data_IF_503642041926
#
_entry.id   IF_503642041926
#
_cell.length_a   1.000
_cell.length_b   1.000
_cell.length_c   1.000
_cell.angle_alpha   90.00
_cell.angle_beta   90.00
_cell.angle_gamma   90.00
#
_symmetry.space_group_name_H-M   'P 1'
#
loop_
_entity.id
_entity.type
_entity.pdbx_description
1 polymer ?
#
# COMPACT_ATOMS: atom_id res chain seq x y z
N UNK A 1 28.43 -72.34 -19.46
CA UNK A 1 29.02 -71.58 -18.41
C UNK A 1 29.37 -70.08 -19.10
N UNK A 2 28.94 -69.02 -18.26
CA UNK A 2 28.35 -68.66 -16.59
C UNK A 2 27.43 -67.72 -16.92
N UNK A 3 26.42 -67.87 -15.68
CA UNK A 3 25.48 -67.13 -15.10
C UNK A 3 25.91 -65.84 -14.73
N UNK A 4 26.15 -64.58 -15.32
CA UNK A 4 26.35 -63.60 -14.60
C UNK A 4 25.12 -62.76 -14.05
N UNK A 5 24.43 -62.93 -12.62
CA UNK A 5 23.01 -62.19 -12.51
C UNK A 5 23.51 -60.86 -12.00
N UNK A 6 22.09 -59.96 -12.67
CA UNK A 6 22.10 -58.44 -12.80
C UNK A 6 21.52 -58.63 -11.38
N UNK A 7 22.31 -58.22 -10.29
CA UNK A 7 22.06 -58.18 -8.93
C UNK A 7 21.43 -56.60 -9.14
N UNK A 8 20.58 -56.35 -8.51
CA UNK A 8 19.78 -55.23 -8.68
C UNK A 8 19.67 -54.21 -7.45
N UNK A 9 20.78 -53.43 -7.32
CA UNK A 9 20.46 -52.18 -6.20
C UNK A 9 20.00 -51.59 -6.33
N UNK A 10 18.45 -51.16 -5.97
CA UNK A 10 17.82 -50.59 -6.36
C UNK A 10 16.13 -50.47 -5.20
N UNK A 11 15.81 -51.45 -4.58
CA UNK A 11 14.47 -51.73 -3.78
C UNK A 11 14.58 -51.92 -2.40
N UNK A 12 16.19 -51.50 -1.34
CA UNK A 12 16.52 -52.01 -0.07
C UNK A 12 15.79 -50.73 0.90
N UNK A 13 16.31 -49.60 0.02
CA UNK A 13 16.66 -48.47 0.84
C UNK A 13 14.58 -47.45 1.51
N UNK A 14 14.28 -47.94 -0.37
CA UNK A 14 12.81 -47.16 0.08
C UNK A 14 12.05 -47.94 1.00
N UNK A 15 12.12 -49.08 1.27
CA UNK A 15 11.67 -49.90 2.11
C UNK A 15 12.06 -49.52 3.66
N UNK A 16 13.45 -49.44 3.66
CA UNK A 16 13.69 -49.18 5.09
C UNK A 16 13.18 -47.77 5.71
N UNK A 17 13.42 -46.86 4.98
CA UNK A 17 12.50 -45.34 5.09
C UNK A 17 11.18 -45.60 5.25
N UNK A 18 10.47 -46.05 4.77
CA UNK A 18 9.52 -46.58 4.80
C UNK A 18 8.96 -47.64 6.15
N UNK A 19 9.94 -48.50 6.31
CA UNK A 19 9.72 -48.91 7.93
C UNK A 19 10.18 -48.53 8.99
N UNK A 20 10.78 -47.08 8.69
CA UNK A 20 11.37 -46.37 10.20
C UNK A 20 9.88 -45.58 10.27
N UNK A 21 9.15 -44.92 8.53
CA UNK A 21 7.96 -44.15 8.85
C UNK A 21 6.96 -45.13 8.74
N UNK A 22 6.98 -46.24 8.31
CA UNK A 22 5.72 -47.05 8.86
C UNK A 22 5.57 -47.90 10.21
N UNK A 23 6.94 -48.06 11.01
CA UNK A 23 6.64 -47.92 12.36
C UNK A 23 6.12 -46.99 13.01
N UNK A 24 5.92 -45.57 12.65
CA UNK A 24 5.21 -44.55 13.28
C UNK A 24 3.72 -44.30 12.84
N UNK A 25 3.66 -44.99 12.00
CA UNK A 25 1.71 -44.63 11.36
C UNK A 25 0.56 -45.60 12.38
N UNK A 26 1.56 -46.83 13.17
CA UNK A 26 0.56 -47.71 13.20
C UNK A 26 0.30 -47.34 15.02
N UNK A 27 1.05 -46.46 16.05
CA UNK A 27 1.22 -46.63 17.13
C UNK A 27 1.67 -45.19 17.59
N UNK A 28 0.55 -44.32 17.28
CA UNK A 28 0.43 -42.99 18.09
C UNK A 28 -1.13 -42.88 18.62
N UNK A 29 -1.40 -43.53 19.83
CA UNK A 29 -2.85 -43.33 20.55
C UNK A 29 -2.41 -43.30 21.80
N UNK A 30 -1.27 -42.66 22.61
CA UNK A 30 -1.38 -42.36 23.77
C UNK A 30 -0.19 -41.22 24.33
N UNK A 31 -0.24 -40.34 24.59
CA UNK A 31 0.84 -38.98 25.15
C UNK A 31 1.55 -38.97 25.56
N UNK A 32 2.07 -39.59 26.93
CA UNK A 32 3.20 -39.67 27.50
C UNK A 32 4.52 -40.52 27.19
N UNK A 33 4.74 -41.13 26.55
CA UNK A 33 5.39 -42.18 25.85
C UNK A 33 5.90 -41.97 23.82
N UNK A 34 5.49 -40.35 23.37
CA UNK A 34 5.79 -39.54 22.28
C UNK A 34 7.00 -39.12 22.27
N UNK A 35 7.61 -38.45 23.06
CA UNK A 35 8.80 -37.59 23.08
C UNK A 35 10.56 -38.45 22.98
N UNK A 36 10.26 -39.65 23.98
CA UNK A 36 11.79 -40.23 23.86
C UNK A 36 11.72 -41.18 22.69
N UNK A 37 10.54 -41.45 21.90
CA UNK A 37 10.19 -42.50 20.60
C UNK A 37 10.91 -40.96 19.49
N UNK A 38 9.94 -39.89 19.85
CA UNK A 38 10.28 -38.95 18.37
C UNK A 38 11.39 -38.36 18.47
N UNK A 39 12.25 -37.97 19.35
CA UNK A 39 13.65 -37.32 19.60
C UNK A 39 14.43 -38.99 19.46
N UNK A 40 14.34 -40.38 19.45
CA UNK A 40 15.24 -41.74 18.85
C UNK A 40 14.72 -41.16 17.27
N UNK A 41 14.27 -41.36 16.49
CA UNK A 41 13.84 -40.97 15.63
C UNK A 41 14.28 -39.89 14.86
N UNK A 42 14.22 -38.66 14.77
CA UNK A 42 14.90 -37.57 14.88
C UNK A 42 16.33 -37.99 14.70
N UNK A 43 16.53 -38.61 15.95
CA UNK A 43 18.43 -38.66 16.10
C UNK A 43 18.71 -39.96 15.37
N UNK A 44 18.40 -40.64 14.45
CA UNK A 44 18.18 -41.51 13.59
C UNK A 44 18.17 -41.52 12.20
N UNK A 45 17.29 -39.77 11.77
CA UNK A 45 17.20 -39.11 11.03
C UNK A 45 18.38 -38.39 10.17
N UNK A 46 18.89 -37.47 11.54
CA UNK A 46 19.80 -36.78 11.60
C UNK A 46 21.35 -37.24 11.23
N UNK A 47 21.25 -38.57 12.02
CA UNK A 47 22.57 -38.89 11.86
C UNK A 47 22.81 -39.80 10.63
N UNK A 48 21.45 -40.05 9.84
CA UNK A 48 21.53 -40.89 8.04
C UNK A 48 22.02 -39.18 7.51
N UNK A 49 21.01 -38.47 7.92
CA UNK A 49 21.15 -37.39 6.90
C UNK A 49 22.49 -36.30 6.78
N UNK A 50 22.96 -36.28 8.27
CA UNK A 50 24.31 -35.84 7.87
C UNK A 50 25.78 -36.67 7.74
N UNK A 51 25.62 -37.79 7.22
CA UNK A 51 26.60 -38.70 7.22
C UNK A 51 26.64 -39.39 5.68
N UNK A 52 25.47 -38.73 4.77
CA UNK A 52 25.96 -39.54 3.52
C UNK A 52 24.75 -38.26 2.42
N UNK A 53 25.58 -38.33 1.17
CA UNK A 53 24.56 -37.49 0.21
C UNK A 53 23.12 -37.89 -0.22
N UNK A 54 22.33 -37.48 0.07
CA UNK A 54 20.91 -37.70 0.23
C UNK A 54 20.20 -37.72 -1.18
N UNK A 55 19.48 -38.38 -1.64
CA UNK A 55 19.13 -38.30 -3.29
C UNK A 55 18.29 -37.95 -3.29
N UNK A 56 17.47 -37.71 -4.66
CA UNK A 56 16.43 -37.04 -4.41
C UNK A 56 14.65 -37.49 -4.04
N UNK A 57 15.16 -39.18 -4.10
CA UNK A 57 13.93 -40.17 -3.45
C UNK A 57 13.99 -40.04 -2.24
N UNK A 58 14.93 -39.88 -1.34
CA UNK A 58 15.38 -39.91 -0.21
C UNK A 58 14.92 -38.68 0.62
N UNK A 59 14.98 -37.12 -0.31
CA UNK A 59 14.62 -36.27 -0.24
C UNK A 59 12.90 -35.83 -0.02
N UNK A 60 12.47 -36.71 -1.12
CA UNK A 60 11.10 -36.68 -1.48
C UNK A 60 10.27 -37.68 -0.02
N UNK A 61 11.25 -38.69 0.14
CA UNK A 61 10.45 -38.95 1.58
C UNK A 61 10.71 -38.69 2.75
N UNK A 62 11.95 -37.83 3.36
CA UNK A 62 12.06 -36.59 4.27
C UNK A 62 11.48 -35.41 3.96
N UNK A 63 10.51 -35.00 3.42
CA UNK A 63 9.69 -34.17 2.80
C UNK A 63 8.46 -34.52 3.87
N UNK A 64 7.94 -35.60 3.20
CA UNK A 64 6.70 -36.70 3.74
C UNK A 64 6.62 -36.61 5.23
N UNK A 65 8.00 -37.34 5.55
CA UNK A 65 7.90 -37.23 7.00
C UNK A 65 7.61 -35.60 7.80
N UNK A 66 8.29 -34.86 7.16
CA UNK A 66 8.49 -33.33 8.30
C UNK A 66 7.23 -32.80 7.99
N UNK A 67 6.26 -33.20 7.05
CA UNK A 67 5.05 -32.47 6.66
C UNK A 67 4.02 -33.21 7.08
N UNK A 68 4.22 -34.29 7.56
CA UNK A 68 3.58 -35.46 8.82
C UNK A 68 3.24 -34.80 10.16
N UNK A 69 4.74 -34.22 10.68
CA UNK A 69 5.77 -33.92 11.57
C UNK A 69 4.66 -32.60 12.07
N UNK A 70 5.03 -31.58 10.92
CA UNK A 70 4.72 -30.23 11.20
C UNK A 70 2.60 -30.38 11.22
N UNK A 71 2.30 -31.54 10.52
CA UNK A 71 0.61 -31.34 10.15
C UNK A 71 0.07 -31.43 12.31
N UNK A 72 1.04 -31.96 12.91
CA UNK A 72 0.80 -32.97 14.12
C UNK A 72 1.17 -31.57 14.95
N UNK A 73 1.50 -30.35 14.56
CA UNK A 73 1.94 -29.19 15.91
C UNK A 73 1.34 -28.05 14.99
N UNK A 74 -0.04 -27.62 16.32
CA UNK A 74 -0.28 -26.37 16.49
C UNK A 74 0.43 -25.06 16.58
N UNK A 75 1.37 -25.12 17.73
CA UNK A 75 2.29 -24.12 17.75
C UNK A 75 3.73 -24.47 16.89
N UNK A 76 4.23 -23.40 16.81
CA UNK A 76 6.22 -23.21 16.78
C UNK A 76 6.88 -23.44 17.78
N UNK A 77 6.96 -23.07 18.96
CA UNK A 77 7.19 -23.12 19.92
C UNK A 77 7.97 -24.75 19.82
N UNK A 78 6.57 -25.45 19.93
CA UNK A 78 6.83 -27.31 20.42
C UNK A 78 7.58 -27.89 19.17
N UNK A 79 7.72 -27.47 17.52
CA UNK A 79 8.33 -27.71 16.38
C UNK A 79 9.88 -27.50 16.76
N UNK A 80 10.22 -26.13 17.09
CA UNK A 80 11.59 -25.70 17.45
C UNK A 80 12.26 -26.43 18.28
N UNK A 81 11.42 -26.62 19.74
CA UNK A 81 11.91 -27.68 21.11
C UNK A 81 12.15 -29.13 20.05
N UNK A 82 11.80 -29.41 19.50
CA UNK A 82 12.30 -30.71 19.04
C UNK A 82 13.94 -31.06 18.47
N UNK A 83 14.64 -32.45 19.28
CA UNK A 83 16.00 -32.42 18.93
C UNK A 83 16.18 -32.47 17.82
N UNK A 84 17.10 -32.09 16.73
CA UNK A 84 17.44 -32.43 15.55
C UNK A 84 16.97 -31.78 14.05
N UNK A 85 15.70 -31.32 14.61
CA UNK A 85 14.75 -30.45 14.23
C UNK A 85 15.49 -29.67 12.74
N UNK A 86 15.92 -28.92 13.40
CA UNK A 86 16.84 -27.41 13.02
C UNK A 86 18.16 -28.41 12.07
N UNK A 87 18.87 -29.28 12.43
CA UNK A 87 19.88 -29.88 12.04
C UNK A 87 19.21 -30.66 10.36
N UNK A 88 18.11 -31.20 10.63
CA UNK A 88 17.19 -32.27 9.53
C UNK A 88 16.99 -31.06 8.63
N UNK A 89 16.75 -30.08 8.66
CA UNK A 89 15.74 -28.79 7.84
C UNK A 89 17.25 -28.51 7.08
N UNK A 90 18.19 -28.32 7.56
CA UNK A 90 19.48 -27.72 7.09
C UNK A 90 19.83 -28.39 5.81
N UNK A 91 19.96 -29.77 6.20
CA UNK A 91 20.29 -30.95 5.20
C UNK A 91 18.91 -30.84 3.79
N UNK A 92 18.05 -30.16 4.00
CA UNK A 92 17.09 -30.48 3.33
C UNK A 92 17.70 -29.42 2.01
N UNK A 93 16.96 -28.93 0.89
CA UNK A 93 17.04 -28.26 -0.52
C UNK A 93 16.09 -28.77 -1.92
N UNK A 94 16.39 -27.58 -2.44
CA UNK A 94 15.54 -27.63 -3.33
C UNK A 94 13.75 -27.82 -2.79
N UNK A 95 13.24 -28.10 -4.22
CA UNK A 95 11.79 -28.32 -3.90
C UNK A 95 11.29 -28.83 -2.47
N UNK A 96 11.79 -29.65 -1.84
CA UNK A 96 11.37 -30.22 -0.99
C UNK A 96 11.38 -29.52 0.39
N UNK A 97 12.78 -28.28 0.55
CA UNK A 97 12.85 -27.47 1.20
C UNK A 97 12.33 -26.57 1.42
N UNK A 98 11.89 -25.84 0.24
CA UNK A 98 10.61 -24.78 0.22
C UNK A 98 9.39 -25.07 0.64
N UNK A 99 8.43 -26.26 -0.01
CA UNK A 99 7.52 -26.79 0.74
C UNK A 99 7.54 -27.35 2.24
N UNK A 100 8.39 -27.22 2.77
CA UNK A 100 8.54 -27.54 4.38
C UNK A 100 8.92 -25.86 5.18
N UNK A 101 9.73 -25.04 4.23
CA UNK A 101 9.88 -23.71 4.92
C UNK A 101 8.44 -23.11 4.86
N UNK A 102 7.43 -23.37 3.54
CA UNK A 102 6.12 -22.55 3.62
C UNK A 102 5.16 -23.23 4.59
N UNK A 103 5.56 -24.67 4.88
CA UNK A 103 5.11 -24.91 5.91
C UNK A 103 4.92 -24.12 7.40
N UNK A 104 6.05 -24.57 8.04
CA UNK A 104 6.54 -23.69 8.88
C UNK A 104 6.05 -22.25 9.09
N UNK A 105 6.15 -21.07 7.61
CA UNK A 105 5.59 -20.14 7.57
C UNK A 105 4.30 -20.02 8.07
N UNK A 106 3.80 -20.89 7.54
CA UNK A 106 2.05 -20.70 7.52
C UNK A 106 1.59 -21.45 9.18
N UNK A 107 2.13 -22.14 9.49
CA UNK A 107 2.63 -22.98 11.34
C UNK A 107 2.31 -21.63 11.95
N UNK A 108 3.37 -20.36 11.56
CA UNK A 108 3.92 -19.27 12.83
C UNK A 108 2.92 -18.31 12.44
N UNK A 109 2.34 -18.09 11.56
CA UNK A 109 1.42 -17.11 10.98
C UNK A 109 0.11 -17.11 11.66
N UNK A 110 -0.27 -18.14 12.29
CA UNK A 110 -1.76 -18.72 12.35
C UNK A 110 -2.25 -18.17 13.43
N UNK A 111 -1.13 -18.30 14.47
CA UNK A 111 -1.37 -17.72 15.73
C UNK A 111 -1.37 -16.60 16.44
N UNK A 112 -1.19 -15.41 15.65
CA UNK A 112 -1.33 -13.83 16.01
C UNK A 112 0.06 -13.39 15.75
N UNK A 113 0.41 -12.54 16.43
CA UNK A 113 1.54 -12.34 16.36
C UNK A 113 2.82 -12.67 16.99
N UNK A 114 3.96 -12.82 16.75
CA UNK A 114 5.41 -12.94 16.94
C UNK A 114 6.04 -12.30 17.37
N UNK A 115 6.63 -12.72 18.97
CA UNK A 115 7.16 -11.77 19.68
C UNK A 115 8.37 -12.55 20.41
N UNK A 116 8.52 -13.58 20.36
CA UNK A 116 9.54 -14.24 20.20
C UNK A 116 11.12 -14.19 19.40
N UNK A 117 12.38 -13.61 20.51
CA UNK A 117 13.62 -12.76 19.06
C UNK A 117 14.14 -13.83 18.94
N UNK A 118 13.96 -15.19 19.11
CA UNK A 118 14.96 -16.17 19.15
C UNK A 118 13.88 -17.04 17.87
N UNK A 119 12.69 -16.92 17.78
CA UNK A 119 11.33 -17.23 16.94
C UNK A 119 11.67 -16.59 15.79
N UNK A 120 11.59 -15.00 16.05
CA UNK A 120 12.19 -14.24 14.85
C UNK A 120 13.32 -14.25 14.28
N UNK A 121 14.15 -14.57 14.61
CA UNK A 121 15.60 -15.42 13.56
C UNK A 121 15.94 -16.31 12.88
N UNK A 122 14.94 -17.32 13.51
CA UNK A 122 14.97 -18.54 12.76
C UNK A 122 14.13 -18.69 11.82
N UNK A 123 12.70 -17.76 11.79
CA UNK A 123 12.12 -17.56 10.86
C UNK A 123 12.43 -16.78 9.19
N UNK A 124 13.58 -16.03 9.70
CA UNK A 124 13.98 -14.80 9.02
C UNK A 124 15.30 -16.03 8.10
N UNK A 125 15.32 -16.70 8.66
CA UNK A 125 16.48 -17.43 8.18
C UNK A 125 15.77 -18.26 7.07
N UNK A 126 14.84 -19.03 7.54
CA UNK A 126 13.49 -20.11 7.12
C UNK A 126 13.23 -19.23 6.03
N UNK A 127 12.97 -18.09 5.88
CA UNK A 127 12.63 -17.29 4.96
C UNK A 127 13.34 -16.67 3.73
N UNK A 128 14.82 -16.33 4.27
CA UNK A 128 16.05 -15.82 3.28
C UNK A 128 16.15 -17.18 2.23
N UNK A 129 16.21 -18.37 3.05
CA UNK A 129 16.26 -19.83 2.29
C UNK A 129 14.91 -19.91 1.50
N UNK A 130 14.19 -19.79 1.96
CA UNK A 130 13.06 -20.24 0.81
C UNK A 130 13.17 -19.13 -0.35
N UNK A 131 13.12 -17.97 -0.22
CA UNK A 131 13.48 -16.58 -1.28
C UNK A 131 14.90 -17.31 -2.01
N UNK A 132 16.03 -17.57 -1.49
CA UNK A 132 16.71 -17.96 -2.16
C UNK A 132 16.28 -19.41 -3.13
N UNK A 133 15.76 -19.72 -2.98
CA UNK A 133 15.02 -20.76 -3.94
C UNK A 133 14.28 -20.74 -4.88
N UNK A 134 13.84 -19.19 -5.11
CA UNK A 134 12.84 -19.11 -5.40
C UNK A 134 13.82 -18.61 -7.15
N UNK A 135 13.54 -19.80 -8.31
CA UNK A 135 14.22 -19.12 -9.32
C UNK A 135 13.95 -17.72 -9.90
N UNK A 136 15.18 -17.05 -9.94
CA UNK A 136 15.02 -15.75 -10.24
C UNK A 136 14.53 -15.85 -12.27
N UNK A 137 14.28 -16.94 -12.58
CA UNK A 137 13.69 -17.10 -14.88
C UNK A 137 12.11 -17.48 -14.54
N UNK A 138 11.67 -17.70 -13.06
CA UNK A 138 10.13 -18.36 -13.18
C UNK A 138 9.36 -17.10 -12.90
N UNK A 139 10.00 -15.95 -12.45
CA UNK A 139 8.91 -14.35 -12.15
C UNK A 139 7.40 -14.35 -13.17
N UNK A 140 6.91 -15.24 -13.93
CA UNK A 140 5.90 -15.22 -14.71
C UNK A 140 4.74 -16.09 -14.23
N UNK A 141 5.15 -17.39 -13.51
CA UNK A 141 4.42 -18.07 -13.10
C UNK A 141 3.59 -17.61 -11.60
N UNK A 142 2.04 -17.46 -11.62
CA UNK A 142 1.29 -17.27 -10.46
C UNK A 142 2.01 -18.19 -9.63
N UNK A 143 2.56 -19.28 -9.67
CA UNK A 143 3.05 -20.02 -8.51
C UNK A 143 4.11 -19.50 -7.18
N UNK A 144 5.15 -18.61 -7.86
CA UNK A 144 5.85 -17.56 -6.96
C UNK A 144 5.16 -16.73 -6.21
N UNK A 145 4.06 -16.65 -6.34
CA UNK A 145 3.27 -15.35 -5.47
C UNK A 145 3.15 -16.30 -4.13
N UNK A 146 3.22 -17.32 -3.98
CA UNK A 146 2.87 -17.91 -2.64
C UNK A 146 4.01 -17.62 -2.07
N UNK A 147 5.25 -18.19 -1.84
CA UNK A 147 6.46 -17.88 -0.93
C UNK A 147 6.53 -15.89 -0.81
N UNK A 148 6.16 -15.24 -1.54
CA UNK A 148 6.39 -13.90 -1.09
C UNK A 148 5.25 -13.55 -0.56
N UNK A 149 3.76 -13.68 -0.73
CA UNK A 149 2.86 -13.46 0.15
C UNK A 149 3.26 -14.28 1.73
N UNK A 150 3.54 -15.31 1.43
CA UNK A 150 4.04 -15.80 3.03
C UNK A 150 5.38 -15.32 4.12
N UNK A 151 6.43 -14.76 3.44
CA UNK A 151 7.05 -13.79 3.62
C UNK A 151 6.81 -12.40 4.41
N UNK A 152 6.14 -12.23 3.58
CA UNK A 152 4.99 -10.57 3.53
C UNK A 152 4.26 -10.79 4.92
N UNK A 153 3.40 -11.92 5.07
CA UNK A 153 2.47 -11.87 6.14
C UNK A 153 3.19 -11.94 7.17
N UNK A 154 4.39 -12.96 7.53
CA UNK A 154 5.36 -13.66 8.30
C UNK A 154 5.96 -11.86 9.00
N UNK A 155 6.66 -11.27 7.78
CA UNK A 155 6.92 -10.09 8.56
C UNK A 155 5.67 -9.06 9.11
N UNK A 156 4.95 -8.98 8.23
CA UNK A 156 3.30 -8.19 9.23
C UNK A 156 3.26 -8.50 10.65
N UNK A 157 3.32 -10.41 10.80
CA UNK A 157 2.75 -10.77 12.37
C UNK A 157 4.29 -10.48 13.11
N UNK A 158 5.01 -9.99 12.74
CA UNK A 158 6.37 -9.62 13.47
C UNK A 158 5.92 -8.63 14.89
N UNK A 159 6.06 -9.07 16.21
CA UNK A 159 5.86 -7.30 16.69
C UNK A 159 6.65 -7.53 18.41
N UNK A 160 7.79 -6.55 18.18
CA UNK A 160 8.99 -6.75 19.23
C UNK A 160 8.20 -6.18 20.46
N UNK A 161 6.99 -5.61 20.37
CA UNK A 161 6.30 -4.86 21.71
C UNK A 161 6.88 -3.17 21.75
N UNK A 162 7.52 -3.27 23.05
CA UNK A 162 7.99 -1.98 23.45
C UNK A 162 9.58 -1.74 23.38
N UNK A 163 9.80 -2.78 21.96
CA UNK A 163 11.45 -2.99 21.65
C UNK A 163 11.37 -2.48 20.42
N UNK A 164 11.51 -0.89 20.56
CA UNK A 164 10.86 0.02 18.99
C UNK A 164 11.79 -0.15 17.91
N UNK A 165 13.05 0.35 18.30
CA UNK A 165 14.50 -0.35 17.79
C UNK A 165 14.61 -1.31 17.47
N UNK A 166 14.59 -2.56 17.77
CA UNK A 166 14.48 -4.21 17.53
C UNK A 166 13.50 -4.09 16.56
N UNK A 167 12.68 -3.83 16.61
CA UNK A 167 11.59 -3.79 15.10
C UNK A 167 12.18 -3.07 14.39
N UNK A 168 12.85 -1.70 14.18
CA UNK A 168 13.26 -1.25 12.98
C UNK A 168 14.43 -1.80 12.76
N UNK A 169 15.20 -2.12 13.24
CA UNK A 169 16.37 -3.39 12.94
C UNK A 169 16.00 -4.25 11.80
N UNK A 170 15.05 -4.76 12.60
CA UNK A 170 14.45 -5.92 11.58
C UNK A 170 14.01 -6.03 9.92
N UNK A 171 12.97 -4.39 10.22
CA UNK A 171 12.31 -4.38 9.03
C UNK A 171 13.82 -3.58 8.09
N UNK A 172 14.68 -3.20 8.81
CA UNK A 172 15.84 -2.71 7.50
C UNK A 172 16.53 -3.84 7.04
N UNK A 173 16.57 -4.97 8.01
CA UNK A 173 16.95 -6.06 7.32
C UNK A 173 16.36 -7.22 6.24
N UNK A 174 15.13 -7.07 6.50
CA UNK A 174 14.03 -7.31 5.90
C UNK A 174 14.03 -6.60 4.39
N UNK A 175 14.04 -5.54 4.82
CA UNK A 175 14.07 -4.80 3.29
C UNK A 175 15.71 -5.09 2.65
N UNK A 176 16.75 -5.60 3.09
CA UNK A 176 18.09 -5.93 2.47
C UNK A 176 17.83 -6.94 1.81
N UNK A 177 17.37 -8.27 2.68
CA UNK A 177 17.05 -9.91 2.41
C UNK A 177 16.41 -9.92 1.29
N UNK A 178 15.07 -8.95 1.26
CA UNK A 178 14.15 -9.60 0.04
C UNK A 178 13.91 -8.42 -0.74
N UNK A 179 14.79 -7.59 -1.46
CA UNK A 179 14.69 -6.48 -2.02
C UNK A 179 13.86 -6.61 -3.48
N UNK A 180 13.57 -7.56 -3.74
CA UNK A 180 12.80 -8.17 -5.03
C UNK A 180 10.91 -8.45 -4.53
N UNK A 181 10.68 -8.40 -3.55
CA UNK A 181 9.44 -8.98 -3.15
C UNK A 181 8.56 -7.11 -2.77
N UNK A 182 8.14 -6.58 -4.10
CA UNK A 182 7.39 -5.53 -4.10
C UNK A 182 6.39 -5.33 -3.06
N UNK A 183 4.77 -6.43 -2.76
CA UNK A 183 4.26 -6.66 -1.64
C UNK A 183 4.91 -6.72 -0.21
N UNK A 184 6.44 -7.25 -0.09
CA UNK A 184 6.91 -6.92 1.23
C UNK A 184 7.24 -5.56 1.54
N UNK A 185 7.69 -4.93 0.42
CA UNK A 185 7.79 -3.37 0.65
C UNK A 185 7.25 -2.49 0.98
N UNK A 186 5.73 -2.78 0.84
CA UNK A 186 4.41 -1.99 0.89
C UNK A 186 4.33 -2.58 2.53
N UNK A 187 4.41 -3.56 2.89
CA UNK A 187 4.03 -4.34 4.31
C UNK A 187 5.13 -3.34 4.94
N UNK A 188 6.84 -3.58 4.90
CA UNK A 188 7.40 -2.66 5.43
C UNK A 188 7.32 -0.99 5.63
N UNK A 189 7.01 -0.29 4.62
CA UNK A 189 6.42 0.96 4.92
C UNK A 189 5.42 1.19 5.88
N UNK A 190 4.33 0.37 5.93
CA UNK A 190 3.12 0.45 6.47
C UNK A 190 3.67 -0.24 8.18
N UNK A 191 4.09 -0.86 8.31
CA UNK A 191 4.74 -1.43 9.41
C UNK A 191 5.88 0.02 10.18
N UNK A 192 6.20 0.42 9.53
CA UNK A 192 7.02 1.62 10.23
C UNK A 192 6.52 2.83 10.20
N UNK A 193 5.24 2.95 9.51
CA UNK A 193 4.48 4.20 9.94
C UNK A 193 4.32 4.08 10.99
N UNK A 194 3.08 2.57 11.58
CA UNK A 194 3.05 2.42 12.46
C UNK A 194 3.66 2.02 14.05
N UNK A 195 4.80 2.57 13.37
CA UNK A 195 6.22 2.38 14.44
C UNK A 195 6.07 3.39 15.06
N UNK A 196 6.59 4.55 13.87
CA UNK A 196 6.53 6.38 13.95
C UNK A 196 5.65 6.76 15.05
N UNK A 197 4.13 6.08 14.57
CA UNK A 197 2.99 6.69 15.49
C UNK A 197 2.70 6.66 16.72
N UNK A 198 3.21 5.34 17.04
CA UNK A 198 3.55 4.42 18.46
C UNK A 198 4.64 5.17 19.22
N UNK A 199 5.40 5.25 18.69
CA UNK A 199 6.73 6.17 19.31
C UNK A 199 6.28 7.78 19.80
N UNK A 200 5.09 8.37 18.60
CA UNK A 200 4.75 9.51 18.95
C UNK A 200 4.02 9.24 20.57
N UNK A 201 3.47 8.14 20.37
CA UNK A 201 2.12 8.25 21.14
C UNK A 201 2.68 7.95 22.87
N UNK A 202 3.97 7.96 22.83
CA UNK A 202 4.52 7.23 23.94
C UNK A 202 4.61 8.46 24.73
N UNK A 203 4.80 8.23 26.28
CA UNK A 203 5.04 9.85 27.08
C UNK A 203 6.43 10.37 26.87
N UNK A 204 7.57 9.83 26.57
CA UNK A 204 8.55 10.31 25.94
C UNK A 204 9.01 10.47 23.95
N UNK A 205 8.41 11.43 23.83
CA UNK A 205 8.39 11.83 22.41
C UNK A 205 9.83 11.33 21.93
N UNK A 206 9.84 10.34 21.08
CA UNK A 206 11.15 9.78 20.69
C UNK A 206 11.63 10.15 19.01
N UNK A 207 11.82 11.66 19.24
CA UNK A 207 11.99 12.18 17.93
C UNK A 207 13.20 11.47 17.05
N UNK A 208 13.75 11.34 17.45
CA UNK A 208 15.72 10.78 16.79
C UNK A 208 14.65 9.45 16.05
N UNK A 209 13.79 8.55 16.71
CA UNK A 209 13.04 6.99 16.09
C UNK A 209 12.27 6.94 15.31
N UNK A 210 11.31 8.69 15.40
CA UNK A 210 10.61 8.68 14.56
C UNK A 210 10.76 9.51 13.60
N UNK A 211 11.96 10.23 13.12
CA UNK A 211 12.74 10.30 12.18
C UNK A 211 13.61 9.63 11.75
N UNK A 212 14.20 8.31 12.26
CA UNK A 212 14.77 7.06 11.69
C UNK A 212 13.63 6.34 10.66
N UNK A 213 12.50 6.22 11.30
CA UNK A 213 11.12 5.56 10.94
C UNK A 213 10.61 6.27 9.23
N UNK A 214 10.55 7.54 9.35
CA UNK A 214 10.51 8.25 8.36
C UNK A 214 11.11 8.41 7.14
N UNK A 215 12.63 8.24 7.64
CA UNK A 215 13.45 7.79 6.79
C UNK A 215 14.15 6.96 6.19
N UNK A 216 13.29 5.76 6.98
CA UNK A 216 13.41 4.42 6.39
C UNK A 216 12.15 4.16 5.10
N UNK A 217 11.01 4.60 5.68
CA UNK A 217 10.27 4.70 4.46
C UNK A 217 10.64 5.78 3.16
N UNK A 218 10.73 6.91 3.73
CA UNK A 218 10.94 7.69 2.26
C UNK A 218 12.29 6.84 1.41
N UNK A 219 13.14 6.34 1.84
CA UNK A 219 14.10 5.39 0.85
C UNK A 219 13.27 4.35 0.66
N UNK A 220 12.46 3.28 0.61
CA UNK A 220 12.13 2.45 0.47
C UNK A 220 10.72 2.46 -0.51
N UNK A 221 9.97 3.64 -0.34
CA UNK A 221 8.95 4.27 -1.22
C UNK A 221 9.19 3.79 -2.84
N UNK A 222 10.58 5.27 -2.63
CA UNK A 222 11.14 4.77 -4.58
C UNK A 222 11.15 3.25 -5.13
N UNK A 223 11.55 2.37 -4.42
CA UNK A 223 12.35 1.46 -4.70
C UNK A 223 11.68 0.27 -5.06
N UNK A 224 9.60 0.66 -4.78
CA UNK A 224 8.25 -0.20 -5.21
C UNK A 224 7.98 0.61 -6.94
N UNK A 225 7.78 -0.15 -7.89
CA UNK A 225 7.51 0.45 -8.81
C UNK A 225 6.50 1.28 -9.24
N UNK A 226 6.27 2.49 -9.97
CA UNK A 226 5.59 3.25 -10.19
C UNK A 226 4.18 2.87 -10.47
N UNK A 227 3.32 3.22 -9.49
CA UNK A 227 1.73 2.08 -9.35
C UNK A 227 0.77 3.14 -8.23
N UNK A 228 -0.13 3.47 -8.75
CA UNK A 228 -1.36 4.07 -7.74
C UNK A 228 -1.21 3.76 -5.91
N UNK A 229 -0.49 2.75 -6.00
CA UNK A 229 0.59 1.98 -4.56
C UNK A 229 1.14 3.05 -4.14
N UNK A 230 2.01 2.92 -4.68
CA UNK A 230 3.33 3.96 -4.41
C UNK A 230 2.76 5.19 -4.26
N UNK A 231 1.73 6.22 -5.02
CA UNK A 231 1.70 7.10 -4.63
C UNK A 231 0.61 7.40 -3.34
N UNK A 232 -0.22 6.38 -3.20
CA UNK A 232 -0.61 6.36 -2.01
C UNK A 232 -0.04 6.30 -0.51
N UNK A 233 1.41 5.67 -0.56
CA UNK A 233 2.15 5.09 0.31
C UNK A 233 2.93 6.45 1.04
N UNK A 234 3.44 7.75 -0.26
CA UNK A 234 4.05 8.71 0.17
C UNK A 234 2.83 9.37 0.80
N UNK A 235 1.73 9.52 0.51
CA UNK A 235 0.24 10.29 1.05
C UNK A 235 0.53 10.05 2.61
N UNK A 236 0.51 8.70 2.99
CA UNK A 236 0.21 8.07 4.38
C UNK A 236 1.35 8.47 5.18
N UNK A 237 2.51 8.35 4.41
CA UNK A 237 3.84 8.81 5.06
C UNK A 237 4.11 9.84 5.49
N UNK A 238 3.47 10.82 4.45
CA UNK A 238 3.40 12.60 4.53
C UNK A 238 2.07 12.54 5.99
N UNK A 239 1.24 12.13 6.15
CA UNK A 239 0.17 12.41 6.75
C UNK A 239 0.85 11.72 8.28
N UNK A 240 1.59 10.63 8.47
CA UNK A 240 2.28 10.25 9.65
C UNK A 240 3.36 11.38 10.11
N UNK A 241 4.51 11.89 8.86
CA UNK A 241 5.48 12.69 9.08
C UNK A 241 5.14 13.76 9.77
N UNK A 242 3.54 14.38 9.27
CA UNK A 242 2.76 15.67 9.58
C UNK A 242 2.43 16.03 11.10
N UNK A 243 1.51 14.31 11.35
CA UNK A 243 1.04 14.38 12.99
C UNK A 243 2.75 14.21 13.57
N UNK A 244 3.83 13.54 13.31
CA UNK A 244 5.28 13.32 14.00
C UNK A 244 5.77 14.49 14.11
N UNK A 245 5.11 15.95 13.72
CA UNK A 245 5.84 17.48 13.77
C UNK A 245 7.23 17.13 12.91
N UNK A 246 7.41 16.52 11.56
CA UNK A 246 8.05 16.36 11.03
C UNK A 246 7.56 17.14 9.55
N UNK A 247 7.18 18.63 9.22
CA UNK A 247 7.06 19.13 8.50
C UNK A 247 7.78 18.91 7.40
N UNK A 248 9.04 19.29 6.63
CA UNK A 248 9.69 19.52 5.86
C UNK A 248 9.84 18.07 5.36
N UNK A 249 9.49 16.87 6.18
CA UNK A 249 9.81 15.44 5.61
C UNK A 249 8.41 15.26 4.85
N UNK A 250 7.38 15.46 5.58
CA UNK A 250 5.43 15.76 4.64
C UNK A 250 5.44 16.44 3.78
N UNK A 251 6.42 17.72 3.58
CA UNK A 251 6.63 18.61 2.54
C UNK A 251 7.37 17.42 1.26
N UNK A 252 8.55 16.93 1.24
CA UNK A 252 9.43 16.48 0.99
C UNK A 252 8.45 14.98 0.37
N UNK A 253 7.85 14.39 0.73
CA UNK A 253 6.78 13.07 0.08
C UNK A 253 5.86 13.66 -0.46
N UNK A 254 4.85 14.65 -0.17
CA UNK A 254 4.29 15.21 -1.07
C UNK A 254 5.02 15.38 -2.18
N UNK A 255 5.87 16.37 -2.40
CA UNK A 255 6.64 16.59 -3.88
C UNK A 255 7.18 15.56 -4.33
N UNK A 256 7.32 14.19 -3.71
CA UNK A 256 7.73 12.71 -4.22
C UNK A 256 6.25 12.16 -4.91
N UNK A 257 5.43 12.75 -4.20
CA UNK A 257 4.00 12.03 -4.32
C UNK A 257 3.39 12.46 -5.47
N UNK A 258 3.49 14.60 -6.04
CA UNK A 258 3.54 14.79 -7.19
C UNK A 258 4.65 14.50 -8.48
N UNK A 259 5.50 14.12 -8.18
CA UNK A 259 6.58 13.75 -9.06
C UNK A 259 6.00 11.91 -9.39
N UNK A 260 5.80 11.63 -8.37
CA UNK A 260 5.25 10.07 -8.83
C UNK A 260 3.86 10.03 -9.97
N UNK A 261 2.84 10.86 -10.04
CA UNK A 261 1.75 11.27 -10.63
C UNK A 261 1.82 11.96 -12.01
N UNK A 262 3.06 12.19 -11.73
CA UNK A 262 3.85 12.85 -13.32
C UNK A 262 4.51 11.51 -14.09
N UNK A 263 4.88 10.81 -13.16
CA UNK A 263 5.61 9.56 -14.13
C UNK A 263 4.78 8.31 -14.19
N UNK A 264 3.11 8.14 -13.98
CA UNK A 264 2.53 7.06 -14.36
C UNK A 264 1.63 7.75 -15.55
N UNK A 265 1.74 9.14 -16.12
CA UNK A 265 1.65 9.54 -17.18
C UNK A 265 2.07 9.28 -18.75
N UNK A 266 3.32 8.42 -18.64
CA UNK A 266 4.55 8.22 -19.61
C UNK A 266 4.61 6.64 -19.89
N UNK A 267 3.61 6.24 -19.20
CA UNK A 267 3.49 4.72 -19.85
C UNK A 267 2.73 4.98 -20.89
N UNK A 268 1.95 5.68 -21.37
CA UNK A 268 0.73 5.63 -22.36
C UNK A 268 0.90 5.51 -23.86
N UNK A 269 1.49 3.79 -23.73
CA UNK A 269 1.55 3.04 -24.71
C UNK A 269 0.81 1.94 -24.89
N UNK A 270 0.33 1.31 -23.94
CA UNK A 270 -0.36 0.22 -23.08
C UNK A 270 -1.10 0.56 -22.05
N UNK A 271 -2.20 0.03 -23.08
CA UNK A 271 -3.87 0.36 -22.28
C UNK A 271 -4.34 -0.58 -20.97
N UNK A 272 -3.42 -0.27 -19.95
CA UNK A 272 -3.29 -1.12 -19.02
C UNK A 272 -4.79 0.18 -18.19
N UNK A 273 -5.35 -0.87 -17.61
CA UNK A 273 -6.67 -0.63 -17.24
C UNK A 273 -6.26 0.41 -15.56
N UNK A 274 -5.56 1.33 -15.83
CA UNK A 274 -5.30 2.13 -14.60
C UNK A 274 -6.97 2.63 -14.26
N UNK A 275 -6.87 2.75 -12.64
CA UNK A 275 -8.28 2.85 -12.15
C UNK A 275 -8.25 4.54 -11.87
N UNK A 276 -9.10 5.06 -12.75
CA UNK A 276 -9.01 6.09 -12.98
C UNK A 276 -9.69 7.10 -11.91
N UNK A 277 -10.93 6.32 -11.19
CA UNK A 277 -11.26 6.62 -9.95
C UNK A 277 -10.57 6.52 -9.17
N UNK A 278 -9.68 5.90 -8.64
CA UNK A 278 -8.64 4.96 -7.72
C UNK A 278 -7.66 6.33 -7.87
N UNK A 279 -7.23 6.69 -9.00
CA UNK A 279 -6.14 8.01 -9.10
C UNK A 279 -7.09 9.18 -8.60
N UNK A 280 -7.90 9.49 -8.92
CA UNK A 280 -8.61 10.62 -8.43
C UNK A 280 -8.99 10.93 -6.80
N UNK A 281 -8.98 9.79 -6.46
CA UNK A 281 -9.33 9.68 -4.99
C UNK A 281 -8.23 9.65 -4.24
N UNK A 282 -6.98 9.69 -4.96
CA UNK A 282 -6.01 10.07 -4.49
C UNK A 282 -5.33 11.29 -4.29
N UNK A 283 -5.68 11.52 -5.52
CA UNK A 283 -5.51 13.54 -5.83
C UNK A 283 -6.73 14.20 -4.78
N UNK A 284 -7.80 13.95 -4.86
CA UNK A 284 -8.57 14.10 -3.49
C UNK A 284 -8.30 13.95 -2.08
N UNK A 285 -7.23 13.10 -1.57
CA UNK A 285 -6.60 12.82 -0.32
C UNK A 285 -5.42 13.49 -0.35
N UNK A 286 -4.70 13.81 -1.83
CA UNK A 286 -3.82 14.72 -1.73
C UNK A 286 -4.40 16.09 -1.09
N UNK A 287 -5.38 16.62 -2.08
CA UNK A 287 -6.26 18.13 -1.26
C UNK A 287 -6.27 17.88 -0.18
N UNK A 288 -7.25 17.57 0.23
CA UNK A 288 -7.37 17.30 2.05
C UNK A 288 -6.07 17.30 2.65
N UNK A 289 -5.08 16.52 2.66
CA UNK A 289 -3.73 16.65 3.28
C UNK A 289 -3.19 18.08 3.05
N UNK A 290 -2.89 18.65 2.13
CA UNK A 290 -2.60 20.03 1.71
C UNK A 290 -4.05 21.31 2.54
N UNK A 291 -4.88 20.52 3.32
CA UNK A 291 -5.35 21.65 3.67
C UNK A 291 -4.54 21.92 5.42
N UNK A 292 -4.34 20.59 5.50
CA UNK A 292 -3.64 20.12 7.18
C UNK A 292 -2.00 21.29 6.89
N UNK A 293 -1.43 21.15 6.00
CA UNK A 293 0.05 20.96 5.45
C UNK A 293 0.38 22.81 5.78
N UNK A 294 1.11 23.12 6.58
CA UNK A 294 1.56 24.29 7.01
C UNK A 294 2.26 25.20 5.68
N UNK A 295 1.44 25.85 5.52
CA UNK A 295 2.17 27.03 3.95
C UNK A 295 3.24 27.40 4.54
N UNK A 296 4.47 27.75 3.56
CA UNK A 296 5.94 28.50 3.22
C UNK A 296 5.21 30.24 3.25
N UNK A 297 5.42 30.97 4.78
CA UNK A 297 4.94 32.32 4.31
C UNK A 297 6.04 32.95 3.19
N UNK A 298 6.81 32.54 2.71
CA UNK A 298 7.78 33.61 1.52
C UNK A 298 7.27 32.69 0.14
N UNK A 299 6.55 31.22 -0.08
CA UNK A 299 6.14 30.85 -1.23
C UNK A 299 4.36 31.04 -1.21
N UNK A 300 3.82 31.59 -0.02
CA UNK A 300 2.37 31.97 -0.03
C UNK A 300 1.24 30.42 -0.78
N UNK A 301 0.55 30.33 -1.41
CA UNK A 301 -0.38 29.59 -1.88
C UNK A 301 0.30 28.86 -3.04
N UNK A 302 1.73 29.50 -3.53
CA UNK A 302 1.82 28.90 -5.17
C UNK A 302 2.13 27.19 -4.63
N UNK A 303 2.17 26.42 -3.60
CA UNK A 303 2.66 25.28 -3.20
C UNK A 303 1.47 24.07 -3.83
N UNK A 304 0.01 24.97 -4.13
CA UNK A 304 -1.03 24.25 -4.94
C UNK A 304 -1.10 23.90 -6.49
N UNK A 305 -0.33 25.08 -6.65
CA UNK A 305 0.19 24.95 -8.06
C UNK A 305 0.39 23.68 -8.97
N UNK A 306 1.33 23.43 -7.84
CA UNK A 306 1.94 21.52 -8.15
C UNK A 306 1.24 20.82 -8.01
N UNK A 307 -0.16 20.99 -8.10
CA UNK A 307 -1.14 19.46 -8.14
C UNK A 307 -1.68 19.70 -9.24
N UNK A 308 -1.38 21.03 -10.61
CA UNK A 308 -1.71 20.76 -11.77
C UNK A 308 -1.11 19.61 -12.91
N UNK A 309 -2.31 19.16 -13.86
CA UNK A 309 -1.77 18.05 -14.53
C UNK A 309 -2.27 17.87 -16.25
N UNK A 310 -1.00 18.33 -16.92
CA UNK A 310 -1.41 18.59 -18.19
C UNK A 310 -2.08 17.19 -19.18
N UNK A 311 -1.47 15.88 -19.00
CA UNK A 311 -1.52 14.89 -20.15
C UNK A 311 -2.81 14.04 -19.74
N UNK A 312 -3.74 14.32 -19.02
CA UNK A 312 -4.95 13.70 -18.31
C UNK A 312 -6.19 13.81 -19.53
N UNK A 313 -7.08 12.83 -20.22
CA UNK A 313 -8.40 12.54 -20.10
C UNK A 313 -8.95 14.51 -19.92
N UNK A 314 -10.01 15.15 -21.18
CA UNK A 314 -10.54 15.91 -20.40
C UNK A 314 -11.39 16.23 -19.03
N UNK A 315 -12.54 15.03 -19.09
CA UNK A 315 -13.17 14.40 -18.04
C UNK A 315 -12.34 14.31 -16.52
N UNK A 316 -11.04 13.80 -16.65
CA UNK A 316 -10.39 13.54 -15.29
C UNK A 316 -9.63 15.20 -15.12
N UNK A 317 -9.26 15.47 -15.98
CA UNK A 317 -8.83 16.78 -15.67
C UNK A 317 -9.96 17.90 -15.15
N UNK A 318 -10.72 17.95 -15.93
CA UNK A 318 -11.83 18.78 -14.99
C UNK A 318 -12.23 18.42 -13.46
N UNK A 319 -12.40 16.91 -13.32
CA UNK A 319 -12.59 16.92 -11.78
C UNK A 319 -11.20 16.83 -10.80
N UNK A 320 -10.26 16.86 -11.53
CA UNK A 320 -9.09 17.61 -10.45
C UNK A 320 -9.08 19.29 -10.24
N UNK A 321 -9.33 19.77 -11.28
CA UNK A 321 -9.69 21.24 -10.86
C UNK A 321 -10.77 21.44 -10.21
N UNK A 322 -11.62 20.49 -10.23
CA UNK A 322 -13.23 20.67 -9.18
C UNK A 322 -12.32 20.47 -7.75
N UNK A 323 -11.29 19.76 -7.36
CA UNK A 323 -10.63 18.92 -5.88
C UNK A 323 -10.22 20.35 -5.93
N UNK A 324 -9.48 21.26 -6.54
CA UNK A 324 -7.97 22.05 -6.66
C UNK A 324 -9.07 23.35 -5.96
N UNK A 325 -9.77 23.61 -6.85
CA UNK A 325 -11.68 24.78 -6.22
C UNK A 325 -11.53 24.49 -4.97
N UNK A 326 -12.56 23.19 -4.73
CA UNK A 326 -12.39 22.91 -3.42
C UNK A 326 -11.48 23.28 -2.11
N UNK A 327 -10.44 22.79 -2.53
CA UNK A 327 -9.10 23.00 -2.09
C UNK A 327 -8.84 24.69 -1.27
N UNK A 328 -8.73 25.15 -2.58
CA UNK A 328 -8.68 26.90 -2.79
C UNK A 328 -10.08 27.98 -1.52
N UNK A 329 -11.03 27.25 -1.64
CA UNK A 329 -12.56 28.00 -1.50
C UNK A 329 -12.07 27.17 0.39
N UNK A 330 -11.25 26.24 0.82
CA UNK A 330 -11.25 25.51 2.22
C UNK A 330 -10.22 26.34 2.30
N UNK A 331 -9.21 26.84 1.68
CA UNK A 331 -7.53 27.13 2.56
C UNK A 331 -8.11 28.76 2.76
N UNK A 332 -9.29 29.53 1.76
CA UNK A 332 -9.52 31.07 1.75
C UNK A 332 -10.66 31.10 3.01
N UNK A 333 -10.76 29.82 3.87
CA UNK A 333 -11.45 30.23 5.22
C UNK A 333 -11.46 30.62 6.37
N UNK A 334 -11.88 31.65 6.95
CA UNK A 334 -11.56 31.79 8.07
C UNK A 334 -10.86 31.12 9.40
N UNK A 335 -11.36 29.81 9.15
CA UNK A 335 -11.20 29.02 10.11
C UNK A 335 -11.46 27.28 9.62
N UNK A 336 -10.28 26.81 8.91
CA UNK A 336 -10.60 25.54 8.58
C UNK A 336 -11.32 24.59 8.92
N UNK A 337 -11.72 23.55 8.45
CA UNK A 337 -12.34 22.61 8.73
C UNK A 337 -11.78 21.60 9.33
N UNK A 338 -10.62 21.34 9.53
CA UNK A 338 -10.25 20.26 9.89
C UNK A 338 -8.30 20.94 10.56
N UNK A 339 -7.68 20.28 11.39
CA UNK A 339 -6.29 20.61 11.62
C UNK A 339 -5.59 19.23 11.87
N UNK A 340 -3.98 19.11 11.74
CA UNK A 340 -3.15 18.53 12.22
C UNK A 340 -3.99 18.14 14.01
N UNK A 341 -3.87 16.87 14.74
CA UNK A 341 -3.76 16.93 16.16
C UNK A 341 -2.65 16.86 16.61
N UNK A 342 -1.63 18.34 16.34
CA UNK A 342 -0.86 18.47 17.04
C UNK A 342 -0.59 19.98 17.37
N UNK A 343 -0.35 20.26 18.53
CA UNK A 343 -0.72 21.27 19.06
C UNK A 343 0.37 22.31 18.20
N UNK A 344 1.69 21.58 18.16
CA UNK A 344 2.78 22.28 17.54
C UNK A 344 2.33 22.89 16.70
N UNK A 345 1.92 22.78 15.55
CA UNK A 345 1.52 22.70 13.96
C UNK A 345 0.51 23.74 13.96
N UNK A 346 0.76 24.92 13.41
CA UNK A 346 -0.17 26.15 13.35
C UNK A 346 -0.63 25.38 12.19
N UNK A 347 -2.34 25.58 11.38
CA UNK A 347 -2.86 25.60 10.28
C UNK A 347 -2.53 26.76 9.58
N UNK A 348 -3.07 27.22 8.21
CA UNK A 348 -2.94 27.93 7.12
C UNK A 348 -3.95 29.11 7.61
N UNK A 349 -5.15 28.95 8.17
CA UNK A 349 -6.19 29.60 8.91
C UNK A 349 -5.26 30.74 9.99
N UNK A 350 -4.34 29.73 10.68
CA UNK A 350 -3.48 31.11 11.94
C UNK A 350 -2.21 31.49 11.25
N UNK A 351 -1.66 30.48 10.78
CA UNK A 351 -1.07 31.30 9.93
C UNK A 351 -0.51 32.86 8.86
N UNK A 352 -1.60 32.54 7.86
CA UNK A 352 -2.18 33.54 7.40
C UNK A 352 -3.13 34.32 7.81
N UNK A 353 -3.52 34.42 8.80
CA UNK A 353 -4.53 35.19 9.40
C UNK A 353 -4.16 36.72 9.17
N UNK A 354 -5.40 37.33 8.10
CA UNK A 354 -4.93 38.53 8.23
C UNK A 354 -3.63 39.32 6.94
N UNK A 355 -3.52 38.30 5.89
CA UNK A 355 -2.40 38.42 5.56
C UNK A 355 -2.82 38.57 3.61
N UNK A 356 -3.33 39.48 3.04
CA UNK A 356 -3.93 39.68 1.89
C UNK A 356 -3.14 39.47 1.12
N UNK A 357 -1.94 39.33 0.79
CA UNK A 357 -0.81 38.40 -0.26
C UNK A 357 -1.31 36.80 -0.31
N UNK A 358 -1.44 35.93 0.71
CA UNK A 358 -2.08 35.06 0.75
C UNK A 358 -3.38 34.81 0.17
N UNK A 359 -4.52 35.89 0.84
CA UNK A 359 -5.43 35.29 -0.06
C UNK A 359 -5.91 35.93 -1.41
N UNK A 360 -4.82 37.07 -1.83
CA UNK A 360 -4.40 37.45 -3.53
C UNK A 360 -3.87 36.40 -4.12
N UNK A 361 -3.04 35.37 -3.93
CA UNK A 361 -2.67 34.28 -3.99
C UNK A 361 -3.74 33.00 -4.87
N UNK A 362 -4.20 32.60 -3.76
CA UNK A 362 -5.21 32.33 -3.72
C UNK A 362 -6.53 32.58 -4.65
N UNK A 363 -6.86 33.63 -4.75
CA UNK A 363 -7.81 34.30 -5.59
C UNK A 363 -6.96 34.32 -7.00
N UNK A 364 -5.94 34.26 -7.41
CA UNK A 364 -5.15 34.71 -8.67
C UNK A 364 -4.98 32.94 -9.22
N UNK A 365 -4.92 31.61 -7.84
CA UNK A 365 -5.38 30.21 -8.49
C UNK A 365 -6.36 29.94 -8.48
N UNK A 366 -7.52 30.44 -8.30
CA UNK A 366 -8.72 30.33 -8.83
C UNK A 366 -9.25 30.90 -9.66
N UNK A 367 -8.58 31.67 -10.50
CA UNK A 367 -9.33 32.71 -11.55
C UNK A 367 -8.52 31.63 -12.61
N UNK A 368 -7.08 31.42 -12.50
CA UNK A 368 -6.21 30.62 -13.56
C UNK A 368 -7.15 29.04 -13.94
N UNK A 369 -7.45 28.28 -12.22
CA UNK A 369 -8.37 27.02 -12.44
C UNK A 369 -9.68 26.96 -12.61
N UNK A 370 -10.37 28.14 -12.35
CA UNK A 370 -11.96 27.97 -13.33
C UNK A 370 -11.68 28.30 -14.99
N UNK A 371 -10.75 29.51 -15.47
CA UNK A 371 -10.68 29.83 -16.74
C UNK A 371 -10.17 28.38 -17.79
N UNK A 372 -9.08 27.54 -17.23
CA UNK A 372 -8.70 26.39 -17.62
C UNK A 372 -9.96 25.19 -17.26
N UNK A 373 -11.04 25.02 -16.22
CA UNK A 373 -11.79 24.26 -16.27
C UNK A 373 -12.94 24.07 -17.29
N UNK A 374 -13.54 25.52 -17.91
CA UNK A 374 -13.85 25.91 -18.98
C UNK A 374 -13.42 25.20 -20.24
N UNK A 375 -11.99 25.68 -20.30
CA UNK A 375 -11.30 25.40 -21.61
C UNK A 375 -11.20 24.36 -21.82
N UNK A 376 -10.83 23.06 -20.58
CA UNK A 376 -10.66 21.69 -20.58
C UNK A 376 -12.27 20.66 -20.96
N UNK A 377 -13.41 21.50 -20.24
CA UNK A 377 -14.77 21.09 -20.48
C UNK A 377 -15.07 21.41 -22.63
N UNK A 378 -14.68 22.54 -22.54
CA UNK A 378 -15.27 22.38 -24.18
C UNK A 378 -14.22 21.22 -25.23
N UNK A 379 -13.16 20.87 -24.74
CA UNK A 379 -12.04 19.88 -25.41
C UNK A 379 -12.62 18.32 -25.44
N UNK A 380 -14.01 18.41 -24.10
CA UNK A 380 -14.13 16.89 -24.36
C UNK A 380 -15.39 16.30 -25.90
N UNK A 381 -14.84 15.10 -26.33
CA UNK A 381 -15.61 15.18 -27.84
C UNK A 381 -16.98 15.07 -27.35
N UNK A 382 -17.52 14.43 -26.87
CA UNK A 382 -19.06 13.62 -26.46
C UNK A 382 -20.13 14.83 -26.00
N UNK A 383 -21.05 15.30 -26.60
CA UNK A 383 -21.87 16.21 -26.26
C UNK A 383 -22.76 16.14 -24.67
N UNK A 384 -23.02 14.79 -24.68
CA UNK A 384 -23.52 14.08 -23.52
C UNK A 384 -22.38 14.28 -22.13
N UNK A 385 -20.91 13.99 -22.43
CA UNK A 385 -20.29 14.17 -21.60
C UNK A 385 -19.81 15.74 -20.70
N UNK A 386 -19.50 16.20 -22.18
CA UNK A 386 -19.46 17.45 -21.74
C UNK A 386 -20.55 18.31 -21.50
N UNK A 387 -21.66 18.11 -21.59
CA UNK A 387 -23.10 18.44 -20.87
C UNK A 387 -23.04 18.07 -19.16
N UNK A 388 -22.43 17.14 -19.11
CA UNK A 388 -22.64 16.56 -17.71
C UNK A 388 -21.20 17.05 -16.68
N UNK A 389 -20.18 17.67 -17.54
CA UNK A 389 -18.84 17.80 -16.76
C UNK A 389 -19.52 18.82 -16.80
N UNK A 390 -19.79 20.37 -17.18
CA UNK A 390 -20.61 21.68 -17.34
C UNK A 390 -21.15 21.69 -16.07
N UNK A 391 -22.28 20.44 -15.69
CA UNK A 391 -22.61 20.61 -14.44
C UNK A 391 -22.36 20.27 -13.50
N UNK A 392 -21.16 19.09 -13.21
CA UNK A 392 -20.27 18.76 -12.47
C UNK A 392 -19.40 20.33 -11.98
N UNK A 393 -19.19 21.00 -12.65
CA UNK A 393 -18.18 21.99 -12.36
C UNK A 393 -18.88 23.40 -12.01
N UNK A 394 -20.16 23.19 -12.41
CA UNK A 394 -20.91 24.86 -11.81
C UNK A 394 -21.75 24.39 -10.89
N UNK A 395 -22.04 23.12 -10.27
CA UNK A 395 -22.22 22.91 -9.11
C UNK A 395 -21.05 22.89 -7.42
N UNK A 396 -19.72 22.71 -8.25
CA UNK A 396 -18.87 22.65 -7.63
C UNK A 396 -18.39 23.90 -7.40
N UNK A 397 -18.32 24.94 -7.90
CA UNK A 397 -18.15 26.00 -7.76
C UNK A 397 -19.20 26.70 -7.07
N UNK A 398 -20.93 26.19 -7.26
CA UNK A 398 -21.68 27.10 -6.61
C UNK A 398 -21.32 26.59 -5.32
N UNK A 399 -20.87 25.47 -4.84
CA UNK A 399 -21.18 25.04 -3.58
C UNK A 399 -19.89 25.57 -3.03
N UNK A 400 -18.23 25.43 -3.53
CA UNK A 400 -17.71 25.89 -3.08
C UNK A 400 -17.27 27.46 -2.29
N UNK A 401 -17.98 28.27 -3.53
CA UNK A 401 -17.59 30.01 -3.34
C UNK A 401 -18.92 30.18 -3.66
N UNK A 402 -18.98 32.01 -2.86
CA UNK A 402 -20.31 32.50 -2.91
C UNK A 402 -19.99 33.02 -4.35
N UNK A 403 -21.76 33.12 -4.31
CA UNK A 403 -22.08 33.90 -5.83
C UNK A 403 -21.46 35.18 -5.53
N UNK A 404 -20.78 35.68 -6.68
CA UNK A 404 -19.98 37.08 -6.85
C UNK A 404 -20.20 37.13 -8.22
N UNK A 405 -19.96 38.94 -8.78
CA UNK A 405 -20.35 39.27 -10.10
C UNK A 405 -19.13 38.64 -11.04
N UNK A 406 -17.58 38.39 -10.29
CA UNK A 406 -16.91 37.58 -10.63
C UNK A 406 -17.45 36.20 -11.17
N UNK A 407 -18.09 35.57 -10.42
CA UNK A 407 -18.17 33.65 -10.67
C UNK A 407 -19.57 33.70 -11.57
N UNK A 408 -20.42 34.80 -11.26
CA UNK A 408 -22.02 34.51 -12.20
C UNK A 408 -21.68 34.25 -13.34
N UNK A 409 -20.81 35.03 -14.28
CA UNK A 409 -20.63 34.70 -15.80
C UNK A 409 -19.75 33.20 -16.07
N UNK A 410 -19.01 32.80 -15.18
CA UNK A 410 -18.71 31.54 -15.64
C UNK A 410 -19.28 30.44 -14.91
N UNK A 411 -20.35 30.50 -14.49
CA UNK A 411 -21.77 30.13 -13.81
C UNK A 411 -22.56 29.81 -15.25
N UNK A 412 -22.77 31.32 -15.18
CA UNK A 412 -23.81 31.00 -16.72
C UNK A 412 -23.33 30.43 -18.42
N UNK A 413 -22.17 30.58 -18.25
CA UNK A 413 -21.13 29.95 -19.39
C UNK A 413 -21.34 28.62 -19.43
N UNK A 414 -21.27 28.02 -18.08
CA UNK A 414 -21.36 26.36 -17.78
C UNK A 414 -22.28 26.06 -18.21
N UNK A 415 -23.55 26.46 -17.75
CA UNK A 415 -25.23 26.19 -17.95
C UNK A 415 -25.31 26.57 -18.97
N UNK A 416 -25.13 27.71 -20.26
CA UNK A 416 -25.18 27.25 -21.38
C UNK A 416 -24.76 26.03 -22.10
N UNK A 417 -23.68 25.68 -21.72
CA UNK A 417 -22.10 24.79 -22.11
C UNK A 417 -23.86 23.49 -22.24
N UNK A 418 -24.09 23.71 -20.88
CA UNK A 418 -25.02 21.85 -20.71
C UNK A 418 -26.18 22.19 -21.33
N UNK A 419 -26.82 23.15 -21.52
CA UNK A 419 -28.25 23.73 -22.03
C UNK A 419 -28.28 23.16 -23.20
N UNK A 420 -26.98 23.37 -24.09
CA UNK A 420 -26.88 22.93 -25.65
C UNK A 420 -26.71 21.06 -25.53
N UNK A 421 -25.94 20.96 -24.90
CA UNK A 421 -25.19 19.91 -24.81
C UNK A 421 -26.60 18.76 -24.25
N UNK A 422 -27.47 18.87 -23.68
CA UNK A 422 -28.14 18.36 -22.78
C UNK A 422 -30.01 18.33 -22.87
N UNK A 423 -30.83 17.41 -23.09
CA UNK A 423 -32.07 17.77 -23.20
C UNK A 423 -32.52 18.34 -22.06
N UNK A 424 -33.67 19.26 -22.03
CA UNK A 424 -34.18 20.51 -21.63
C UNK A 424 -34.86 19.64 -20.25
N UNK A 425 -35.21 18.18 -20.66
CA UNK A 425 -35.86 17.05 -19.87
C UNK A 425 -34.52 16.46 -18.58
N UNK A 426 -33.53 16.77 -18.79
CA UNK A 426 -32.47 16.40 -17.93
C UNK A 426 -32.94 16.71 -16.30
N UNK A 427 -32.64 15.92 -15.54
CA UNK A 427 -33.57 16.17 -14.28
C UNK A 427 -32.19 16.74 -13.35
N UNK A 428 -31.04 16.90 -13.53
CA UNK A 428 -29.46 16.82 -13.65
C UNK A 428 -29.35 18.72 -13.74
N UNK A 429 -29.86 18.55 -14.95
CA UNK A 429 -29.94 19.83 -15.89
C UNK A 429 -31.01 20.91 -14.57
N UNK A 430 -31.81 20.32 -14.43
CA UNK A 430 -33.40 20.92 -13.71
C UNK A 430 -32.90 20.98 -12.53
N UNK A 431 -32.29 20.46 -11.97
CA UNK A 431 -32.12 20.89 -10.27
C UNK A 431 -30.67 21.54 -10.03
N UNK A 432 -29.76 21.76 -11.23
CA UNK A 432 -28.78 22.47 -10.96
C UNK A 432 -29.24 24.03 -11.52
N UNK A 433 -30.07 24.30 -12.45
CA UNK A 433 -30.92 25.98 -12.78
C UNK A 433 -31.79 26.15 -11.57
N UNK A 434 -31.84 24.98 -10.08
CA UNK A 434 -32.73 25.64 -9.38
C UNK A 434 -31.85 25.72 -8.30
N UNK A 435 -31.07 25.55 -8.20
CA UNK A 435 -29.76 25.72 -7.56
C UNK A 435 -28.91 26.48 -7.57
N UNK A 436 -28.66 27.33 -8.59
CA UNK A 436 -28.39 28.11 -9.01
C UNK A 436 -29.24 29.90 -8.93
N UNK A 437 -30.75 29.27 -9.45
CA UNK A 437 -31.18 30.36 -9.49
C UNK A 437 -32.11 30.82 -7.89
N UNK A 438 -31.99 30.01 -6.82
CA UNK A 438 -32.05 30.21 -5.51
C UNK A 438 -30.62 31.03 -4.86
N UNK A 439 -29.46 31.02 -5.50
CA UNK A 439 -28.53 31.32 -5.27
C UNK A 439 -28.25 33.16 -6.01
N UNK A 440 -28.85 33.05 -7.48
CA UNK A 440 -28.90 34.08 -7.82
C UNK A 440 -30.07 34.33 -8.32
N UNK A 441 -30.62 35.27 -7.86
CA UNK A 441 -31.78 36.19 -7.92
C UNK A 441 -32.17 36.70 -9.14
N UNK A 442 -30.78 36.99 -10.17
CA UNK A 442 -30.98 37.95 -11.43
C UNK A 442 -30.47 36.60 -12.64
N UNK A 443 -30.69 35.14 -12.34
CA UNK A 443 -30.62 34.29 -13.30
C UNK A 443 -31.83 34.07 -14.10
N UNK A 444 -31.46 34.11 -15.20
CA UNK A 444 -32.86 34.01 -15.88
C UNK A 444 -33.05 32.78 -15.41
N UNK A 445 -34.47 32.88 -14.85
CA UNK A 445 -35.29 31.51 -14.55
C UNK A 445 -35.59 30.94 -16.46
N UNK A 446 -35.73 29.84 -16.27
CA UNK A 446 -36.20 28.67 -17.07
C UNK A 446 -36.83 29.39 -18.19
N UNK A 447 -36.58 29.52 -19.47
CA UNK A 447 -37.79 30.08 -20.60
C UNK A 447 -38.76 29.01 -20.14
N UNK A 448 -40.12 29.82 -19.90
CA UNK A 448 -41.58 29.80 -20.08
C UNK A 448 -41.51 29.26 -21.34
N UNK A 449 -41.45 27.41 -21.60
CA UNK A 449 -42.31 27.13 -22.64
C UNK A 449 -43.21 27.70 -23.10
N UNK A 450 -42.94 28.67 -23.80
CA UNK A 450 -43.81 29.34 -25.29
C UNK A 450 -44.05 28.72 -26.59
N UNK A 451 -45.19 27.40 -25.97
CA UNK A 451 -45.54 26.75 -27.01
C UNK A 451 -46.21 27.71 -28.28
N UNK A 452 -46.05 27.94 -29.18
CA UNK A 452 -46.69 27.89 -30.72
C UNK A 452 -46.19 26.67 -31.39
#
# INVERSE_FOLDING_TARGET
MGKTQKRGRGNGLTVDLLLVAGSAYTTVTSIETKDNYLDAILEGVSKRACNKEIDESELGSLQSIFSKLLAHFNNLEDIFALNHFVEILDVMYGSSRNIINMQILNIATRNGYIHDPATIQLLLEISQSLHDGIDLFNMKDNDNQQPARLISHFVQMVDYGIEMEHHLTFLVECRGAFSNIEELKETLVHSCNCLAIKAMKEAKKHISFVKSCIAFSEVTIPSISASPKQLNLYLETAEVALVCDLVSHSDGLIDSALRCLQTLDLMDGFQILIDVDGILSLIRKLCSLLVMVPGNPEQGAAFIQRAYYPSITPKMRARILCAIISLSATLSQNKLPYHVDNIEILGNDLLFFGDSTYLQDLVSLSEFVLEELCNVIQQEPSQAARGSMALEACNCIASSFKVSPEISPICSKLMETAQLCLSSNNKYLQSTMKLLGERLPSFPAAPSIITR
#
